data_IF_639280633572
#
_entry.id   IF_639280633572
#
_cell.length_a   1.000
_cell.length_b   1.000
_cell.length_c   1.000
_cell.angle_alpha   90.00
_cell.angle_beta   90.00
_cell.angle_gamma   90.00
#
_symmetry.space_group_name_H-M   'P 1'
#
loop_
_entity.id
_entity.type
_entity.pdbx_description
1 polymer ?
#
# COMPACT_ATOMS: atom_id res chain seq x y z
N UNK A 1 -32.36 -26.68 14.09
CA UNK A 1 -32.48 -25.00 14.53
C UNK A 1 -30.72 -25.19 15.10
N UNK A 2 -30.00 -25.73 16.05
CA UNK A 2 -28.49 -25.12 16.32
C UNK A 2 -27.51 -25.61 15.19
N UNK A 3 -28.16 -26.71 14.15
CA UNK A 3 -27.15 -26.82 13.32
C UNK A 3 -27.37 -26.09 11.67
N UNK A 4 -28.37 -25.10 11.72
CA UNK A 4 -28.33 -24.21 10.97
C UNK A 4 -27.24 -23.30 11.09
N UNK A 5 -27.57 -22.67 12.02
CA UNK A 5 -26.98 -21.90 13.00
C UNK A 5 -25.28 -21.93 13.08
N UNK A 6 -24.94 -23.11 12.96
CA UNK A 6 -23.23 -23.22 12.61
C UNK A 6 -23.11 -23.65 11.52
N UNK A 7 -23.74 -23.96 10.63
CA UNK A 7 -23.60 -23.51 8.77
C UNK A 7 -23.42 -22.19 8.48
N UNK A 8 -24.67 -21.47 9.25
CA UNK A 8 -24.40 -20.24 8.55
C UNK A 8 -23.07 -19.29 9.03
N UNK A 9 -22.76 -19.21 10.53
CA UNK A 9 -21.27 -19.44 10.69
C UNK A 9 -20.24 -19.23 10.11
N UNK A 10 -20.16 -21.04 9.60
CA UNK A 10 -19.05 -21.15 8.68
C UNK A 10 -19.28 -20.10 7.48
N UNK A 11 -20.52 -20.75 6.96
CA UNK A 11 -20.27 -19.72 5.53
C UNK A 11 -20.26 -17.98 5.80
N UNK A 12 -20.71 -17.01 6.45
CA UNK A 12 -20.40 -15.95 7.10
C UNK A 12 -18.35 -15.74 7.43
N UNK A 13 -18.26 -16.86 8.02
CA UNK A 13 -16.67 -17.29 8.30
C UNK A 13 -15.82 -16.86 6.86
N UNK A 14 -16.29 -18.22 6.31
CA UNK A 14 -15.60 -18.35 4.49
C UNK A 14 -15.65 -17.04 3.92
N UNK A 15 -16.75 -15.97 3.97
CA UNK A 15 -16.87 -14.87 3.10
C UNK A 15 -15.95 -14.13 4.07
N UNK A 16 -15.75 -13.89 5.31
CA UNK A 16 -15.18 -12.82 5.95
C UNK A 16 -13.66 -13.50 5.55
N UNK A 17 -12.80 -14.81 5.06
CA UNK A 17 -11.93 -15.09 5.29
C UNK A 17 -11.51 -14.43 3.34
N UNK A 18 -12.69 -14.73 2.42
CA UNK A 18 -11.94 -14.02 1.47
C UNK A 18 -12.24 -12.57 0.95
N UNK A 19 -12.91 -11.89 1.98
CA UNK A 19 -13.09 -9.95 1.86
C UNK A 19 -11.54 -9.87 2.63
N UNK A 20 -11.17 -10.44 3.64
CA UNK A 20 -9.75 -10.38 3.76
C UNK A 20 -8.88 -10.60 3.40
N UNK A 21 -8.44 -11.79 2.34
CA UNK A 21 -7.24 -11.81 1.60
C UNK A 21 -7.71 -10.57 0.15
N UNK A 22 -8.96 -10.19 0.00
CA UNK A 22 -9.35 -9.20 -1.11
C UNK A 22 -8.45 -7.95 -0.78
N UNK A 23 -8.51 -7.89 0.88
CA UNK A 23 -7.97 -6.24 1.26
C UNK A 23 -6.77 -6.20 1.45
N UNK A 24 -6.13 -7.70 1.58
CA UNK A 24 -4.62 -8.05 2.12
C UNK A 24 -4.07 -7.23 -0.07
N UNK A 25 -4.39 -8.06 -0.34
CA UNK A 25 -4.01 -7.85 -1.97
C UNK A 25 -3.93 -6.65 -2.69
N UNK A 26 -5.50 -5.90 -2.22
CA UNK A 26 -5.55 -4.51 -2.73
C UNK A 26 -4.13 -3.91 -2.15
N UNK A 27 -4.20 -3.66 -0.72
CA UNK A 27 -3.17 -3.22 -0.04
C UNK A 27 -1.40 -3.36 -0.67
N UNK A 28 -1.57 -4.48 -0.85
CA UNK A 28 -0.09 -4.56 -1.55
C UNK A 28 -0.53 -3.87 -3.29
N UNK A 29 -1.48 -3.82 -3.35
CA UNK A 29 -1.69 -3.45 -5.21
C UNK A 29 -1.39 -1.30 -4.85
N UNK A 30 -2.00 -0.90 -3.88
CA UNK A 30 -1.76 0.46 -3.37
C UNK A 30 -0.42 0.69 -2.92
N UNK A 31 0.79 -0.44 -2.45
CA UNK A 31 1.64 0.22 -2.11
C UNK A 31 2.60 0.08 -3.42
N UNK A 32 2.20 -1.04 -4.41
CA UNK A 32 2.85 -0.86 -4.96
C UNK A 32 3.23 0.38 -6.24
N UNK A 33 1.71 1.06 -6.16
CA UNK A 33 1.01 2.19 -6.74
C UNK A 33 1.92 3.29 -6.26
N UNK A 34 1.66 3.66 -5.05
CA UNK A 34 2.88 4.66 -4.20
C UNK A 34 4.14 4.28 -4.39
N UNK A 35 4.79 3.59 -4.66
CA UNK A 35 5.99 3.61 -5.41
C UNK A 35 6.58 4.02 -6.59
N UNK A 36 5.34 3.38 -7.50
CA UNK A 36 5.33 3.82 -8.72
C UNK A 36 5.48 5.45 -9.12
N UNK A 37 4.42 5.78 -8.29
CA UNK A 37 4.46 7.29 -8.25
C UNK A 37 5.31 8.39 -7.62
N UNK A 38 6.04 8.02 -6.61
CA UNK A 38 7.50 8.47 -6.22
C UNK A 38 8.64 8.55 -6.68
N UNK A 39 8.58 7.25 -7.64
CA UNK A 39 10.00 6.60 -8.86
C UNK A 39 9.92 8.15 -10.04
N UNK A 40 8.14 8.23 -10.38
CA UNK A 40 8.50 9.02 -11.39
C UNK A 40 7.89 10.77 -10.54
N UNK A 41 8.11 11.22 -9.10
CA UNK A 41 8.03 12.39 -8.98
C UNK A 41 9.04 12.87 -9.72
N UNK A 42 9.49 14.28 -10.34
CA UNK A 42 10.47 15.36 -10.89
C UNK A 42 11.08 15.33 -9.49
N UNK A 43 12.56 15.78 -9.51
CA UNK A 43 13.03 16.52 -8.69
C UNK A 43 12.74 17.98 -8.47
N UNK A 44 11.82 18.50 -7.33
CA UNK A 44 11.52 20.03 -7.38
C UNK A 44 11.82 20.73 -7.94
N UNK A 45 12.05 22.05 -8.94
CA UNK A 45 13.25 22.56 -9.66
C UNK A 45 13.07 23.74 -8.46
N UNK A 46 12.79 23.84 -7.41
CA UNK A 46 13.10 25.05 -6.18
C UNK A 46 13.23 24.27 -5.52
N UNK A 47 13.93 23.12 -5.47
CA UNK A 47 14.43 22.36 -4.36
C UNK A 47 15.96 23.34 -4.06
N UNK A 48 16.33 23.20 -2.78
CA UNK A 48 17.98 24.07 -2.84
C UNK A 48 18.81 23.46 -2.89
N UNK A 49 19.60 23.53 -3.86
CA UNK A 49 20.93 22.46 -4.19
C UNK A 49 22.11 22.07 -3.01
N UNK A 50 21.87 20.77 -2.61
CA UNK A 50 22.39 19.72 -1.45
C UNK A 50 24.11 19.84 -1.69
N UNK A 51 24.49 20.51 -2.90
CA UNK A 51 26.05 19.81 -3.12
C UNK A 51 26.35 21.57 -4.08
N UNK A 52 27.42 22.38 -3.49
CA UNK A 52 28.00 22.94 -4.45
C UNK A 52 28.70 22.60 -5.75
N UNK A 53 29.11 23.22 -7.37
CA UNK A 53 29.50 22.74 -8.37
C UNK A 53 30.88 22.17 -8.72
N UNK A 54 31.03 22.07 -6.90
CA UNK A 54 32.51 21.37 -6.67
C UNK A 54 32.04 19.52 -5.80
N UNK A 55 30.31 19.70 -5.33
CA UNK A 55 30.52 18.52 -5.01
C UNK A 55 30.77 18.58 -3.47
N UNK A 56 31.02 19.58 -2.92
CA UNK A 56 31.44 19.70 -1.50
C UNK A 56 29.52 20.24 -0.65
N UNK A 57 29.65 19.56 0.27
CA UNK A 57 27.82 19.72 0.97
C UNK A 57 27.48 21.31 1.13
N UNK A 58 26.27 21.82 0.61
CA UNK A 58 25.73 22.84 1.36
C UNK A 58 25.60 22.64 2.74
N UNK A 59 25.56 23.83 3.46
CA UNK A 59 25.75 23.70 5.14
C UNK A 59 24.71 25.09 5.51
#
# INVERSE_FOLDING_TARGET
MRGQAISYLAEILSEQKKQTTILERMAEQQSLLIQAMAEDEPEDPDAQPLTYMDGTPCR
#
